data_IF_337310356550
#
_entry.id   IF_337310356550
#
_cell.length_a   1.000
_cell.length_b   1.000
_cell.length_c   1.000
_cell.angle_alpha   90.00
_cell.angle_beta   90.00
_cell.angle_gamma   90.00
#
_symmetry.space_group_name_H-M   'P 1'
#
loop_
_entity.id
_entity.type
_entity.pdbx_description
1 polymer ?
#
# COMPACT_ATOMS: atom_id res chain seq x y z
N UNK A 1 16.33 3.79 -7.41
CA UNK A 1 16.08 4.19 -6.68
C UNK A 1 14.15 3.98 -6.85
N UNK A 2 13.40 3.53 -6.08
CA UNK A 2 12.16 3.48 -6.37
C UNK A 2 11.29 5.35 -6.38
N UNK A 3 11.28 5.30 -7.59
CA UNK A 3 10.77 6.80 -7.80
C UNK A 3 9.70 7.48 -6.87
N UNK A 4 9.27 6.90 -6.45
CA UNK A 4 7.93 6.62 -5.83
C UNK A 4 7.47 7.54 -4.64
N UNK A 5 9.18 7.31 -3.79
CA UNK A 5 8.98 7.52 -2.40
C UNK A 5 9.26 8.70 -2.15
N UNK A 6 9.27 9.99 -2.70
CA UNK A 6 9.18 11.22 -2.80
C UNK A 6 7.92 11.65 -2.84
N UNK A 7 6.87 11.06 -3.25
CA UNK A 7 5.05 10.89 -3.28
C UNK A 7 4.35 10.93 -2.39
N UNK A 8 5.25 9.70 -1.34
CA UNK A 8 4.10 9.42 -0.13
C UNK A 8 5.18 9.10 0.76
N UNK A 9 4.44 9.74 2.37
CA UNK A 9 5.42 9.75 3.47
C UNK A 9 5.98 8.45 4.28
N UNK A 10 4.82 7.43 4.08
CA UNK A 10 4.95 6.03 4.12
C UNK A 10 6.73 5.17 3.98
N UNK A 11 7.07 4.77 5.07
CA UNK A 11 8.69 3.92 5.08
C UNK A 11 8.01 2.53 5.51
N UNK A 12 8.88 1.73 5.84
CA UNK A 12 9.46 0.75 6.27
C UNK A 12 9.05 0.72 7.89
N UNK A 13 8.74 -0.42 8.56
CA UNK A 13 7.98 -1.41 8.04
C UNK A 13 6.39 -1.22 7.71
N UNK A 14 6.01 0.48 7.10
CA UNK A 14 4.42 0.33 6.66
C UNK A 14 4.59 1.25 5.45
N UNK A 15 5.83 0.35 4.53
CA UNK A 15 5.68 0.84 3.48
C UNK A 15 4.97 -0.36 2.49
N UNK A 16 3.57 -0.67 2.37
CA UNK A 16 3.23 -1.77 1.46
C UNK A 16 3.17 -1.72 -0.29
N UNK A 17 3.80 -1.11 -0.87
CA UNK A 17 3.92 -0.69 -2.23
C UNK A 17 5.50 -1.00 -2.79
N UNK A 18 5.69 -1.77 -3.45
CA UNK A 18 7.07 -2.21 -3.95
C UNK A 18 8.00 -1.79 -5.19
N UNK A 19 6.66 -1.64 -6.15
CA UNK A 19 6.77 -0.92 -7.76
C UNK A 19 5.39 -0.22 -7.98
N UNK A 20 5.56 0.78 -8.80
CA UNK A 20 4.59 1.38 -9.54
C UNK A 20 4.83 0.54 -10.98
N UNK A 21 3.62 0.14 -11.67
CA UNK A 21 3.87 -0.48 -12.99
C UNK A 21 3.47 0.18 -14.17
N UNK A 22 2.45 0.62 -13.92
CA UNK A 22 1.78 1.52 -14.81
C UNK A 22 0.61 3.17 -14.08
N UNK A 23 0.79 4.12 -14.60
CA UNK A 23 -0.20 4.42 -14.21
C UNK A 23 -0.44 5.72 -15.23
N UNK A 24 -1.62 6.10 -15.54
CA UNK A 24 -2.40 6.97 -16.95
C UNK A 24 -4.08 7.44 -16.56
N UNK A 25 -3.46 8.73 -16.30
CA UNK A 25 -4.57 9.72 -16.04
C UNK A 25 -4.72 9.63 -14.56
N UNK A 26 -5.95 9.03 -14.30
CA UNK A 26 -7.18 8.96 -13.09
C UNK A 26 -6.58 7.82 -12.41
N UNK A 27 -5.49 6.31 -13.31
CA UNK A 27 -5.54 5.39 -13.05
C UNK A 27 -3.82 5.11 -12.12
N UNK A 28 -3.82 4.26 -11.68
CA UNK A 28 -2.65 3.57 -10.97
C UNK A 28 -2.45 1.85 -10.83
N UNK A 29 -1.33 1.30 -11.02
CA UNK A 29 -1.28 0.10 -11.28
C UNK A 29 0.08 -0.66 -10.49
N UNK A 30 -0.14 -0.54 -9.01
CA UNK A 30 0.74 -1.07 -8.10
C UNK A 30 1.41 -2.28 -7.94
N UNK A 31 2.59 -2.97 -7.22
CA UNK A 31 2.66 -3.96 -6.72
C UNK A 31 3.19 -4.09 -5.24
N UNK A 32 2.73 -4.91 -4.35
CA UNK A 32 3.09 -5.79 -3.44
C UNK A 32 3.88 -7.11 -3.01
N UNK A 33 5.00 -7.53 -3.16
CA UNK A 33 5.67 -8.44 -3.18
C UNK A 33 5.48 -9.01 -1.44
N UNK A 34 4.83 -10.34 -1.08
CA UNK A 34 4.91 -10.97 0.06
C UNK A 34 6.22 -11.71 0.45
N UNK A 35 7.06 -11.09 1.32
CA UNK A 35 7.76 -11.80 1.89
C UNK A 35 7.29 -12.42 2.66
N UNK A 36 7.63 -14.08 3.06
CA UNK A 36 7.80 -14.65 4.55
C UNK A 36 8.69 -14.67 5.86
N UNK A 37 9.18 -13.02 4.99
CA UNK A 37 10.28 -12.34 6.16
C UNK A 37 9.12 -11.25 6.90
N UNK A 38 8.08 -11.03 6.76
CA UNK A 38 7.62 -9.61 6.93
C UNK A 38 7.37 -10.02 8.46
N UNK A 39 7.31 -8.89 9.37
CA UNK A 39 7.07 -9.16 10.31
C UNK A 39 5.65 -9.70 11.03
N UNK A 40 4.41 -9.08 10.34
CA UNK A 40 3.11 -9.12 10.34
C UNK A 40 2.83 -10.17 10.32
N UNK A 41 3.48 -11.34 9.35
CA UNK A 41 3.01 -13.19 9.11
C UNK A 41 3.99 -13.86 10.13
N UNK A 42 4.69 -13.65 11.30
CA UNK A 42 4.98 -14.16 12.64
C UNK A 42 3.45 -14.49 13.11
N UNK A 43 2.79 -13.37 13.55
CA UNK A 43 1.64 -13.15 14.07
C UNK A 43 0.70 -13.04 13.58
N UNK A 44 -0.12 -13.32 12.07
CA UNK A 44 -1.18 -13.90 11.35
C UNK A 44 -0.70 -14.89 10.00
N UNK A 45 -0.64 -16.25 10.71
CA UNK A 45 -1.06 -16.87 11.73
C UNK A 45 0.37 -17.84 12.08
N UNK A 46 0.91 -17.74 13.39
CA UNK A 46 1.68 -18.74 13.36
C UNK A 46 1.53 -20.27 12.64
N UNK A 47 2.67 -20.82 12.01
CA UNK A 47 1.95 -22.00 11.24
C UNK A 47 1.04 -22.39 9.98
N UNK A 48 0.86 -20.67 9.97
CA UNK A 48 -0.35 -20.47 8.56
C UNK A 48 -0.06 -19.00 8.23
N UNK A 49 0.87 -18.63 7.83
CA UNK A 49 0.77 -17.36 7.33
C UNK A 49 0.03 -16.73 6.55
N UNK A 50 -1.08 -15.68 6.50
CA UNK A 50 -2.19 -15.14 5.80
C UNK A 50 -1.92 -13.88 5.49
N UNK A 51 -2.00 -12.84 4.58
CA UNK A 51 -2.10 -11.93 4.83
C UNK A 51 -2.55 -10.52 5.22
N UNK A 52 -2.87 -10.10 6.56
CA UNK A 52 -3.88 -9.55 6.53
C UNK A 52 -4.56 -8.43 5.81
N UNK A 53 -6.38 -8.71 5.86
CA UNK A 53 -6.77 -8.12 5.10
C UNK A 53 -6.82 -6.73 4.76
N UNK A 54 -6.98 -5.82 6.37
CA UNK A 54 -6.31 -4.57 6.08
C UNK A 54 -5.18 -4.06 5.77
N UNK A 55 -4.03 -5.03 5.97
CA UNK A 55 -2.64 -4.88 4.76
C UNK A 55 -2.97 -4.63 3.39
N UNK A 56 -3.72 -5.50 3.02
CA UNK A 56 -3.85 -5.39 1.53
C UNK A 56 -4.71 -3.91 1.62
N UNK A 57 -5.77 -3.45 1.77
CA UNK A 57 -6.45 -2.03 2.28
C UNK A 57 -5.28 -1.25 2.03
N UNK A 58 -4.37 -1.37 2.90
CA UNK A 58 -3.44 0.06 3.24
C UNK A 58 -2.76 -0.17 1.64
N UNK A 59 -2.25 -1.20 1.32
CA UNK A 59 -1.43 -1.18 0.30
C UNK A 59 -1.83 -0.69 -1.45
N UNK A 60 -3.27 -0.93 -1.27
CA UNK A 60 -4.37 -0.19 -2.50
C UNK A 60 -4.44 1.62 -1.97
N UNK A 61 -4.48 1.43 -0.40
CA UNK A 61 -4.74 3.47 -0.12
C UNK A 61 -2.89 3.65 -0.29
N UNK A 62 -2.13 3.52 -0.20
CA UNK A 62 -0.82 3.83 -0.52
C UNK A 62 -0.59 3.84 -1.49
N UNK A 63 -1.07 2.95 -2.86
CA UNK A 63 -1.11 3.30 -4.44
C UNK A 63 -1.94 4.92 -4.74
N UNK A 64 -3.06 4.89 -4.02
CA UNK A 64 -3.67 6.29 -4.09
C UNK A 64 -2.94 7.38 -3.69
N UNK A 65 -2.85 7.04 -2.55
CA UNK A 65 -1.97 8.23 -1.89
C UNK A 65 -0.65 8.32 -2.81
N UNK A 66 0.46 7.76 -3.53
CA UNK A 66 1.42 8.16 -4.43
C UNK A 66 0.67 9.22 -5.58
N UNK A 67 -0.08 8.36 -6.49
CA UNK A 67 -0.85 9.73 -6.92
C UNK A 67 -1.35 11.09 -6.67
N UNK A 68 -2.21 11.24 -5.81
CA UNK A 68 -1.99 12.14 -5.11
C UNK A 68 -1.05 12.84 -4.91
N UNK A 69 -0.09 12.32 -3.89
CA UNK A 69 1.13 12.98 -3.85
C UNK A 69 1.90 13.47 -5.19
N UNK A 70 1.92 12.95 -5.79
CA UNK A 70 2.56 13.66 -7.08
C UNK A 70 1.93 15.11 -7.91
N UNK A 71 0.32 15.57 -7.61
CA UNK A 71 -0.10 16.34 -7.49
C UNK A 71 0.26 17.73 -6.48
N UNK A 72 0.37 17.39 -5.26
CA UNK A 72 0.32 17.76 -3.55
C UNK A 72 2.01 17.61 -3.08
N UNK A 73 2.99 16.89 -3.85
CA UNK A 73 4.38 17.08 -3.04
C UNK A 73 5.13 18.08 -2.73
N UNK A 74 4.45 19.25 -3.15
CA UNK A 74 5.22 20.47 -2.49
C UNK A 74 4.68 20.84 -1.18
N UNK A 75 3.29 20.96 -1.08
CA UNK A 75 2.51 21.34 -0.19
C UNK A 75 2.80 20.82 1.71
N UNK A 76 3.63 19.32 1.83
CA UNK A 76 4.30 18.60 3.28
C UNK A 76 2.87 18.24 3.65
N UNK A 77 1.49 17.43 3.10
CA UNK A 77 0.03 17.34 3.27
C UNK A 77 0.77 15.86 4.10
N UNK A 78 -0.41 15.27 4.73
CA UNK A 78 0.15 14.21 4.86
C UNK A 78 -1.23 13.10 4.54
N UNK A 79 -1.37 12.67 3.69
CA UNK A 79 -2.88 11.65 2.97
C UNK A 79 -3.24 10.91 4.26
N UNK A 80 -4.70 11.02 4.25
CA UNK A 80 -5.54 10.13 5.24
C UNK A 80 -6.71 9.95 5.11
N UNK A 81 -6.63 8.18 5.31
CA UNK A 81 -7.97 7.73 4.79
C UNK A 81 -9.10 7.97 5.77
N UNK A 82 -10.27 8.13 5.46
CA UNK A 82 -11.13 8.90 6.16
C UNK A 82 -12.29 7.80 6.36
N UNK A 83 -12.80 6.85 5.00
CA UNK A 83 -13.35 5.90 4.83
C UNK A 83 -13.44 4.80 3.56
N UNK A 84 -13.73 3.99 3.86
CA UNK A 84 -13.74 2.86 3.09
C UNK A 84 -15.21 2.07 3.17
N UNK A 85 -16.19 1.96 1.75
CA UNK A 85 -16.88 1.64 1.59
C UNK A 85 -17.13 -0.13 0.73
N UNK A 86 -18.09 -0.73 0.98
CA UNK A 86 -17.89 -1.86 -0.22
C UNK A 86 -16.84 -3.00 -0.14
N UNK A 87 -15.85 -3.35 0.99
CA UNK A 87 -15.40 -3.68 1.03
C UNK A 87 -15.29 -5.08 0.75
N UNK A 88 -14.97 -6.31 -0.24
CA UNK A 88 -15.02 -7.67 -0.55
C UNK A 88 -13.63 -8.54 -0.70
N UNK A 89 -12.64 -8.86 0.48
CA UNK A 89 -12.15 -10.38 0.15
C UNK A 89 -12.67 -11.44 -0.22
N UNK A 90 -12.32 -11.94 -1.14
CA UNK A 90 -12.80 -13.27 -1.53
C UNK A 90 -11.86 -13.95 -1.01
N UNK A 91 -10.31 -14.39 -1.63
CA UNK A 91 -9.56 -15.31 -0.63
C UNK A 91 -8.57 -15.12 0.13
N UNK A 92 -8.11 -15.69 0.84
CA UNK A 92 -6.65 -15.28 1.61
C UNK A 92 -5.44 -15.46 0.31
N UNK A 93 -5.12 -14.26 0.95
CA UNK A 93 -3.27 -13.59 0.25
C UNK A 93 -2.48 -13.90 0.81
#
# INVERSE_FOLDING_TARGET
>A
MQDFLQYIPHRPPFLFVDRVLEESGDTIKTEKKIDPKEPFLEGHYPGRPIMPGVLIFESIFQAGAIMMGKHIANEGKIPVLTRVNNIKLKHAV
#
